data_IF_209476886997
#
_entry.id   IF_209476886997
#
_cell.length_a   1.000
_cell.length_b   1.000
_cell.length_c   1.000
_cell.angle_alpha   90.00
_cell.angle_beta   90.00
_cell.angle_gamma   90.00
#
_symmetry.space_group_name_H-M   'P 1'
#
loop_
_entity.id
_entity.type
_entity.pdbx_description
1 polymer ?
#
# COMPACT_ATOMS: atom_id res chain seq x y z
N UNK A 1 -13.40 -36.53 -36.39
CA UNK A 1 -12.83 -34.68 -37.29
C UNK A 1 -14.21 -34.29 -36.78
N UNK A 2 -13.80 -33.16 -35.41
CA UNK A 2 -15.00 -32.92 -34.81
C UNK A 2 -14.62 -31.30 -35.29
N UNK A 3 -14.81 -30.10 -35.80
CA UNK A 3 -14.56 -28.91 -35.34
C UNK A 3 -15.26 -28.57 -34.74
N UNK A 4 -14.48 -28.18 -33.44
CA UNK A 4 -15.35 -27.24 -32.57
C UNK A 4 -15.22 -25.49 -32.97
N UNK A 5 -15.77 -24.68 -32.64
CA UNK A 5 -15.96 -23.37 -33.42
C UNK A 5 -15.60 -22.57 -32.23
N UNK A 6 -14.74 -21.98 -32.31
CA UNK A 6 -14.02 -20.92 -31.66
C UNK A 6 -15.31 -19.19 -30.95
N UNK A 7 -15.60 -18.98 -29.69
CA UNK A 7 -16.80 -18.00 -29.22
C UNK A 7 -15.73 -16.94 -28.83
N UNK A 8 -15.71 -15.88 -29.48
CA UNK A 8 -14.71 -14.54 -29.14
C UNK A 8 -15.95 -13.68 -27.98
N UNK A 9 -15.27 -13.39 -26.69
CA UNK A 9 -16.16 -12.39 -26.27
C UNK A 9 -15.48 -10.84 -26.15
N UNK A 10 -16.26 -9.78 -25.99
CA UNK A 10 -15.73 -8.60 -26.52
C UNK A 10 -14.96 -7.94 -24.91
N UNK A 11 -14.23 -6.94 -25.35
CA UNK A 11 -14.04 -5.46 -24.35
C UNK A 11 -15.35 -4.70 -24.62
N UNK A 12 -15.25 -4.49 -23.11
CA UNK A 12 -16.19 -3.46 -22.62
C UNK A 12 -15.18 -2.02 -22.33
N UNK A 13 -14.93 -1.19 -22.85
CA UNK A 13 -14.46 0.11 -22.26
C UNK A 13 -15.70 0.98 -22.38
N UNK A 14 -15.70 1.74 -21.14
CA UNK A 14 -16.53 3.03 -21.08
C UNK A 14 -16.44 3.67 -19.46
N UNK A 15 -15.76 5.06 -19.63
CA UNK A 15 -16.02 6.18 -19.80
C UNK A 15 -17.23 6.64 -19.45
N UNK A 16 -16.77 7.79 -18.25
CA UNK A 16 -17.85 8.82 -18.11
C UNK A 16 -16.70 10.39 -17.97
N UNK A 17 -17.39 11.35 -18.34
CA UNK A 17 -18.72 11.97 -18.00
C UNK A 17 -19.16 13.16 -18.98
N UNK A 18 -20.47 13.37 -19.23
CA UNK A 18 -20.85 14.36 -19.87
C UNK A 18 -21.73 15.44 -18.57
N UNK A 19 -20.64 16.34 -18.53
CA UNK A 19 -20.84 17.93 -17.98
C UNK A 19 -21.86 18.58 -19.58
N UNK A 20 -22.88 19.18 -19.79
CA UNK A 20 -23.16 20.68 -20.59
C UNK A 20 -24.32 20.98 -20.10
N UNK A 21 -24.32 22.41 -19.50
CA UNK A 21 -25.28 23.36 -19.38
C UNK A 21 -25.46 24.18 -20.63
N UNK A 22 -26.85 24.32 -21.23
CA UNK A 22 -26.55 25.61 -22.17
C UNK A 22 -28.46 26.09 -22.17
N UNK A 23 -28.49 27.16 -21.31
CA UNK A 23 -29.57 28.01 -21.97
C UNK A 23 -29.22 28.58 -22.58
N UNK A 24 -30.23 28.65 -23.48
CA UNK A 24 -30.06 30.21 -24.53
C UNK A 24 -31.51 30.14 -25.31
N UNK A 25 -31.50 31.72 -24.72
CA UNK A 25 -33.11 32.42 -25.16
C UNK A 25 -32.77 33.54 -25.81
N UNK A 26 -33.64 33.23 -26.99
CA UNK A 26 -33.50 34.33 -28.00
C UNK A 26 -34.83 34.48 -29.06
N UNK A 27 -35.56 34.91 -28.47
CA UNK A 27 -36.51 35.57 -29.64
C UNK A 27 -36.75 37.20 -29.09
N UNK A 28 -36.78 38.27 -29.65
CA UNK A 28 -37.21 39.03 -30.74
C UNK A 28 -38.56 39.62 -30.67
N UNK A 29 -38.12 41.21 -31.46
CA UNK A 29 -39.25 41.97 -32.06
C UNK A 29 -39.83 43.09 -31.63
N UNK A 30 -39.51 44.33 -31.82
CA UNK A 30 -40.41 45.47 -31.30
C UNK A 30 -41.43 45.42 -32.29
N UNK A 31 -42.46 46.13 -32.29
CA UNK A 31 -43.75 46.70 -32.61
C UNK A 31 -44.04 47.94 -32.40
N UNK A 32 -44.16 49.05 -32.47
CA UNK A 32 -44.19 50.34 -32.30
C UNK A 32 -45.79 50.32 -32.78
N UNK A 33 -47.26 49.98 -31.28
CA UNK A 33 -48.55 50.38 -31.06
C UNK A 33 -48.84 49.89 -28.99
N UNK A 34 -49.15 51.13 -29.01
CA UNK A 34 -49.31 51.75 -27.47
C UNK A 34 -49.93 50.53 -26.72
N UNK A 35 -49.04 49.86 -26.01
CA UNK A 35 -49.49 48.37 -24.99
C UNK A 35 -49.97 48.77 -23.59
N UNK A 36 -50.81 48.74 -23.36
CA UNK A 36 -51.63 48.85 -21.86
C UNK A 36 -50.85 47.66 -21.12
N UNK A 37 -49.54 48.04 -20.55
CA UNK A 37 -49.27 47.12 -19.60
C UNK A 37 -50.11 46.55 -18.08
N UNK A 38 -51.04 46.00 -18.01
CA UNK A 38 -51.41 45.35 -16.89
C UNK A 38 -50.73 44.10 -16.36
N UNK A 39 -49.77 44.74 -14.82
CA UNK A 39 -49.00 44.37 -14.29
C UNK A 39 -49.95 43.13 -12.99
N UNK A 40 -49.68 42.12 -13.27
CA UNK A 40 -50.88 41.27 -12.70
C UNK A 40 -50.13 41.07 -11.32
N UNK A 41 -50.48 42.09 -9.88
CA UNK A 41 -49.50 41.85 -8.84
C UNK A 41 -49.91 40.69 -7.59
N UNK A 42 -50.59 39.79 -8.16
CA UNK A 42 -51.17 38.30 -7.93
C UNK A 42 -49.70 37.07 -7.44
N UNK A 43 -48.66 37.81 -8.07
CA UNK A 43 -47.52 36.71 -7.41
C UNK A 43 -46.37 37.62 -6.89
N UNK A 44 -46.76 39.16 -6.19
CA UNK A 44 -45.61 39.75 -5.15
C UNK A 44 -45.26 39.81 -3.88
N UNK A 45 -46.15 37.82 -3.36
CA UNK A 45 -46.25 37.69 -2.10
C UNK A 45 -45.42 36.82 -1.72
N UNK A 46 -44.59 35.86 -2.41
CA UNK A 46 -43.94 34.75 -2.02
C UNK A 46 -42.32 34.93 -2.53
N UNK A 47 -41.93 35.67 -3.65
CA UNK A 47 -40.69 35.56 -3.78
C UNK A 47 -39.79 36.05 -2.53
N UNK A 48 -38.94 35.50 -1.61
CA UNK A 48 -37.92 35.56 -0.53
C UNK A 48 -36.75 36.66 -2.03
N UNK A 49 -36.85 37.83 -1.48
CA UNK A 49 -35.63 38.27 -2.09
C UNK A 49 -34.21 38.14 -2.38
N UNK A 50 -34.08 37.79 -4.16
CA UNK A 50 -32.67 37.18 -3.88
C UNK A 50 -32.03 38.66 -3.60
N UNK A 51 -30.59 38.06 -2.91
CA UNK A 51 -29.56 39.19 -2.15
C UNK A 51 -28.52 39.58 -3.40
N UNK A 52 -29.25 40.52 -3.84
CA UNK A 52 -28.00 41.83 -4.29
C UNK A 52 -28.47 42.92 -3.20
N UNK A 53 -29.07 43.05 -2.56
CA UNK A 53 -28.68 43.90 -1.57
C UNK A 53 -28.10 43.47 -0.30
N UNK A 54 -27.11 43.03 0.04
CA UNK A 54 -26.74 43.55 1.49
C UNK A 54 -26.05 44.28 1.60
N UNK A 55 -26.74 45.57 2.37
CA UNK A 55 -26.29 46.66 2.94
C UNK A 55 -25.52 46.52 3.69
N UNK A 56 -24.60 47.11 3.41
CA UNK A 56 -22.97 46.94 3.27
C UNK A 56 -23.10 47.19 5.54
N UNK A 57 -22.74 46.92 5.99
CA UNK A 57 -22.04 47.07 7.76
C UNK A 57 -22.63 48.37 8.20
N UNK A 58 -21.79 49.17 6.79
CA UNK A 58 -21.30 50.47 7.18
C UNK A 58 -22.80 51.19 6.97
N UNK A 59 -23.42 51.04 6.04
CA UNK A 59 -24.52 52.16 5.24
C UNK A 59 -25.66 52.04 6.47
N UNK A 60 -26.09 50.64 7.10
CA UNK A 60 -27.19 50.57 7.73
C UNK A 60 -26.28 51.25 9.45
N UNK A 61 -25.11 51.30 9.30
CA UNK A 61 -24.70 52.29 11.15
C UNK A 61 -24.94 53.73 10.67
N UNK A 62 -24.74 54.26 8.94
CA UNK A 62 -24.69 55.84 8.81
C UNK A 62 -26.33 55.52 9.10
N UNK A 63 -27.21 55.14 8.24
CA UNK A 63 -28.55 55.13 8.57
C UNK A 63 -29.07 55.32 9.86
N UNK A 64 -28.59 54.57 10.81
CA UNK A 64 -28.99 54.49 11.93
C UNK A 64 -28.26 54.92 12.87
N UNK A 65 -27.07 55.91 12.77
CA UNK A 65 -26.64 57.00 13.42
C UNK A 65 -27.55 58.64 13.35
N UNK A 66 -27.67 59.32 14.69
CA UNK A 66 -28.78 60.45 14.68
C UNK A 66 -27.62 61.04 13.98
N UNK A 67 -26.55 61.27 13.19
CA UNK A 67 -25.95 62.56 12.53
C UNK A 67 -25.96 62.23 11.12
N UNK A 68 -26.82 62.88 10.64
CA UNK A 68 -27.31 63.04 8.96
C UNK A 68 -26.10 63.85 8.06
N UNK A 69 -25.33 62.86 8.09
CA UNK A 69 -24.28 63.77 7.33
C UNK A 69 -25.10 64.73 6.06
N UNK A 70 -24.58 65.32 6.28
CA UNK A 70 -25.10 66.61 4.55
C UNK A 70 -24.17 65.82 3.33
N UNK A 71 -24.47 65.51 2.25
CA UNK A 71 -24.12 64.56 0.80
C UNK A 71 -23.15 65.03 0.44
N UNK A 72 -22.29 65.92 1.29
CA UNK A 72 -20.87 66.47 0.37
C UNK A 72 -19.82 66.17 1.29
N UNK A 73 -19.06 65.23 1.38
CA UNK A 73 -17.71 64.92 2.18
C UNK A 73 -17.19 63.84 2.36
N UNK A 74 -15.94 63.98 1.99
CA UNK A 74 -15.04 62.51 1.65
C UNK A 74 -14.93 61.85 3.12
N UNK A 75 -14.85 60.87 3.57
CA UNK A 75 -14.76 60.21 5.11
C UNK A 75 -13.33 60.03 5.15
N UNK A 76 -12.38 61.10 6.08
CA UNK A 76 -11.47 60.80 6.49
C UNK A 76 -11.50 59.64 7.83
N UNK A 77 -10.67 58.31 7.59
CA UNK A 77 -11.05 57.03 8.35
C UNK A 77 -9.24 57.34 9.27
N UNK A 78 -9.27 58.00 10.14
CA UNK A 78 -9.01 58.60 11.48
C UNK A 78 -9.01 57.32 12.59
N UNK A 79 -7.56 56.02 12.25
CA UNK A 79 -7.57 54.87 13.21
C UNK A 79 -6.02 55.53 14.20
N UNK A 80 -7.19 55.71 15.21
CA UNK A 80 -5.64 55.38 16.55
C UNK A 80 -5.94 54.17 16.95
N UNK A 81 -4.97 53.45 17.03
CA UNK A 81 -4.39 52.54 17.65
C UNK A 81 -3.30 52.84 18.66
N UNK A 82 -3.55 53.07 20.00
CA UNK A 82 -2.81 53.74 21.02
C UNK A 82 -3.01 52.66 22.16
N UNK A 83 -1.75 52.10 22.54
CA UNK A 83 -1.18 51.51 23.74
C UNK A 83 -1.77 49.98 24.42
N UNK A 84 -1.94 49.53 24.49
CA UNK A 84 -2.10 48.18 25.32
C UNK A 84 -0.82 46.99 25.26
N UNK A 85 0.01 47.45 25.47
CA UNK A 85 1.48 46.98 24.95
C UNK A 85 2.37 46.71 26.21
N UNK A 86 1.55 46.74 27.37
CA UNK A 86 2.02 46.01 29.31
C UNK A 86 1.25 44.79 28.85
N UNK A 87 -0.24 44.78 28.62
CA UNK A 87 -1.41 43.78 28.65
C UNK A 87 -0.95 42.48 27.92
N UNK A 88 -0.12 42.87 26.63
CA UNK A 88 0.51 41.88 25.50
C UNK A 88 1.59 41.68 25.72
N UNK A 89 2.31 42.08 26.29
CA UNK A 89 3.96 41.23 26.83
C UNK A 89 3.49 39.86 28.37
N UNK A 90 2.08 40.48 29.16
CA UNK A 90 1.89 39.25 30.37
C UNK A 90 1.32 38.66 29.52
N UNK A 91 0.51 38.57 28.81
CA UNK A 91 -0.49 37.51 28.33
C UNK A 91 0.58 36.84 27.19
N UNK A 92 1.57 36.91 26.98
CA UNK A 92 2.58 36.60 25.95
C UNK A 92 3.67 35.37 26.78
N UNK A 93 3.69 36.07 28.19
CA UNK A 93 4.52 35.25 29.24
C UNK A 93 3.43 34.16 29.38
N UNK A 94 2.15 34.52 30.51
CA UNK A 94 1.11 33.31 30.21
C UNK A 94 0.70 32.21 29.53
N UNK A 95 0.85 32.79 28.06
CA UNK A 95 1.26 31.62 27.50
C UNK A 95 1.78 30.89 27.50
N UNK A 96 2.93 31.53 27.24
CA UNK A 96 4.39 30.74 27.17
C UNK A 96 4.45 29.47 28.44
N UNK A 97 3.78 29.81 29.38
CA UNK A 97 4.08 29.12 30.50
C UNK A 97 2.81 28.10 30.86
N UNK A 98 1.81 28.82 29.92
CA UNK A 98 0.42 27.30 29.81
C UNK A 98 1.40 26.61 28.85
N UNK A 99 1.53 26.46 27.63
CA UNK A 99 2.23 25.50 26.60
C UNK A 99 3.20 25.05 26.90
N UNK A 100 4.20 25.27 28.02
CA UNK A 100 5.21 24.32 28.90
C UNK A 100 4.30 23.37 29.32
N UNK A 101 3.33 23.65 30.39
CA UNK A 101 2.60 23.22 30.76
C UNK A 101 2.12 21.88 30.42
N UNK A 102 0.99 22.46 29.51
CA UNK A 102 0.74 21.35 28.62
C UNK A 102 1.44 20.31 28.08
N UNK A 103 2.92 21.15 27.59
CA UNK A 103 3.82 19.83 26.69
C UNK A 103 4.43 18.68 28.27
N UNK A 104 4.37 19.21 29.09
CA UNK A 104 5.20 18.52 30.33
C UNK A 104 4.23 17.51 30.66
N UNK A 105 2.72 17.84 30.84
CA UNK A 105 1.54 17.10 31.47
C UNK A 105 1.65 16.46 30.16
N UNK A 106 1.96 16.14 28.39
CA UNK A 106 1.55 15.30 27.32
C UNK A 106 3.26 14.28 28.05
N UNK A 107 4.20 15.19 28.12
CA UNK A 107 5.09 14.12 28.50
C UNK A 107 4.78 13.11 29.11
N UNK A 108 4.09 13.88 30.38
CA UNK A 108 3.74 12.70 31.87
C UNK A 108 3.04 11.64 31.44
N UNK A 109 1.81 11.74 30.46
CA UNK A 109 1.23 11.14 30.17
C UNK A 109 1.49 9.92 29.08
N UNK A 110 2.47 10.76 28.37
CA UNK A 110 3.50 9.51 27.62
C UNK A 110 4.13 8.21 27.95
N UNK A 111 4.60 9.00 29.24
CA UNK A 111 5.57 7.95 29.77
C UNK A 111 4.51 7.03 30.40
N UNK A 112 3.92 7.32 31.31
CA UNK A 112 3.08 6.58 32.28
C UNK A 112 2.20 5.65 31.32
N UNK A 113 1.61 6.13 30.03
CA UNK A 113 0.66 5.11 28.94
C UNK A 113 1.82 4.16 28.76
N UNK A 114 3.47 4.24 28.19
CA UNK A 114 4.42 3.72 28.09
C UNK A 114 4.63 2.65 29.07
N UNK A 115 4.73 3.06 30.47
CA UNK A 115 4.31 2.41 31.60
C UNK A 115 4.21 1.32 31.92
N UNK A 116 2.31 1.58 31.62
CA UNK A 116 1.43 0.53 31.25
C UNK A 116 1.45 -0.54 30.64
N UNK A 117 1.79 0.01 29.03
CA UNK A 117 1.94 -0.85 27.87
C UNK A 117 2.65 -1.63 28.39
N UNK A 118 4.31 -1.21 28.83
CA UNK A 118 5.79 -2.00 28.61
C UNK A 118 5.09 -3.16 30.17
N UNK A 119 4.42 -2.87 31.55
CA UNK A 119 3.94 -3.65 32.52
C UNK A 119 2.97 -4.49 31.90
N UNK A 120 2.04 -4.36 31.51
CA UNK A 120 1.00 -4.97 30.29
C UNK A 120 1.70 -6.19 29.65
N UNK A 121 2.75 -5.59 29.06
CA UNK A 121 3.30 -6.63 28.18
C UNK A 121 4.11 -7.70 28.49
N UNK A 122 4.89 -7.25 30.05
CA UNK A 122 5.77 -8.10 30.52
C UNK A 122 4.38 -9.12 31.67
N UNK A 123 3.63 -8.63 31.73
CA UNK A 123 2.53 -9.48 33.11
C UNK A 123 2.10 -10.45 31.80
N UNK A 124 1.47 -9.85 30.35
CA UNK A 124 1.40 -10.91 29.45
C UNK A 124 2.32 -12.20 28.93
N UNK A 125 3.03 -11.71 28.45
CA UNK A 125 4.30 -12.60 28.46
C UNK A 125 4.68 -13.72 29.25
N UNK A 126 4.45 -13.28 30.56
CA UNK A 126 5.11 -14.10 32.11
C UNK A 126 3.92 -14.86 31.74
N UNK A 127 2.40 -14.57 31.64
CA UNK A 127 1.05 -15.57 31.70
C UNK A 127 1.14 -16.63 30.78
N UNK A 128 1.64 -15.90 29.39
CA UNK A 128 1.91 -17.18 28.47
C UNK A 128 2.77 -17.77 28.54
N UNK A 129 4.01 -18.00 29.16
CA UNK A 129 4.91 -18.85 30.01
C UNK A 129 4.44 -19.25 30.71
N UNK A 130 3.38 -19.56 31.38
CA UNK A 130 2.80 -20.62 32.72
C UNK A 130 2.46 -20.92 32.04
N UNK A 131 1.09 -20.56 30.93
CA UNK A 131 0.06 -21.24 30.05
C UNK A 131 0.74 -22.56 29.22
N UNK A 132 1.62 -21.75 28.87
CA UNK A 132 2.66 -22.74 27.62
C UNK A 132 3.38 -24.25 28.93
N UNK A 133 3.90 -23.46 29.95
CA UNK A 133 4.55 -24.43 30.97
C UNK A 133 3.44 -25.55 31.67
N UNK A 134 2.33 -25.16 31.87
CA UNK A 134 1.12 -25.93 32.43
C UNK A 134 0.71 -27.18 31.06
N UNK A 135 0.50 -26.49 29.66
CA UNK A 135 0.18 -26.99 28.56
C UNK A 135 1.50 -28.56 29.11
N UNK A 136 2.77 -27.95 28.68
CA UNK A 136 3.70 -28.83 28.81
C UNK A 136 3.83 -29.89 29.70
N UNK A 137 3.11 -30.08 30.83
CA UNK A 137 3.51 -30.42 32.10
C UNK A 137 2.54 -31.25 32.06
N UNK A 138 0.82 -31.53 31.18
CA UNK A 138 0.09 -31.79 31.24
C UNK A 138 -1.17 -31.93 29.67
N UNK A 139 0.12 -32.51 28.62
CA UNK A 139 -0.45 -32.56 27.41
C UNK A 139 -1.78 -33.52 27.20
N UNK A 140 -2.14 -34.56 27.95
CA UNK A 140 -3.55 -35.26 28.28
C UNK A 140 -4.76 -34.70 28.44
N UNK A 141 -4.53 -33.73 29.17
CA UNK A 141 -5.84 -32.83 30.09
C UNK A 141 -6.45 -32.02 29.06
N UNK A 142 -6.25 -31.64 27.82
CA UNK A 142 -6.90 -31.14 26.96
C UNK A 142 -7.27 -31.81 25.22
N UNK A 143 -6.74 -32.98 25.29
CA UNK A 143 -7.33 -33.86 24.22
C UNK A 143 -8.53 -34.51 24.05
N UNK A 144 -9.03 -34.39 25.24
CA UNK A 144 -10.38 -35.24 25.46
C UNK A 144 -11.47 -34.09 25.77
N UNK A 145 -10.86 -32.67 25.68
CA UNK A 145 -12.11 -31.83 25.79
C UNK A 145 -12.19 -30.97 24.29
N UNK A 146 -10.53 -31.40 23.25
CA UNK A 146 -11.10 -30.99 21.67
C UNK A 146 -11.97 -31.53 21.25
N UNK A 147 -12.99 -30.89 20.60
CA UNK A 147 -13.55 -30.92 19.01
C UNK A 147 -12.64 -32.49 18.41
N UNK A 148 -13.68 -33.68 18.23
CA UNK A 148 -12.62 -34.51 16.98
C UNK A 148 -12.27 -34.11 15.84
N UNK A 149 -12.41 -32.67 15.18
CA UNK A 149 -11.86 -32.41 13.49
C UNK A 149 -10.50 -30.98 14.48
N UNK A 150 -10.27 -30.66 15.82
CA UNK A 150 -9.16 -30.00 16.17
C UNK A 150 -8.33 -31.32 16.53
N UNK A 151 -8.94 -32.73 17.41
CA UNK A 151 -7.48 -33.31 18.06
C UNK A 151 -6.87 -33.76 16.90
N UNK A 152 -7.80 -33.86 15.36
CA UNK A 152 -7.74 -34.87 14.14
C UNK A 152 -6.23 -33.81 13.43
N UNK A 153 -6.81 -32.13 13.60
CA UNK A 153 -5.67 -31.38 13.22
C UNK A 153 -4.50 -31.39 14.07
N UNK A 154 -4.55 -31.63 15.16
CA UNK A 154 -3.20 -30.85 16.38
C UNK A 154 -2.82 -32.88 16.05
N UNK A 155 -3.00 -34.01 15.61
CA UNK A 155 -2.45 -35.05 15.30
C UNK A 155 -1.38 -35.25 14.18
N UNK A 156 -2.25 -34.64 12.88
CA UNK A 156 -1.38 -34.28 11.88
C UNK A 156 -0.39 -33.18 11.97
N UNK A 157 -0.64 -32.15 12.62
CA UNK A 157 0.60 -31.11 13.06
C UNK A 157 1.85 -31.79 13.68
N UNK A 158 1.07 -33.45 14.77
CA UNK A 158 2.65 -33.43 15.82
C UNK A 158 2.61 -34.82 14.23
N UNK A 159 2.35 -35.04 13.74
CA UNK A 159 2.80 -36.39 13.05
C UNK A 159 4.20 -35.25 11.49
N UNK A 160 3.14 -34.34 11.23
CA UNK A 160 4.21 -33.35 10.38
C UNK A 160 5.44 -32.83 11.41
N UNK A 161 5.24 -32.30 12.48
CA UNK A 161 6.25 -32.07 13.18
C UNK A 161 7.56 -33.09 13.99
N UNK A 162 7.11 -34.48 13.36
CA UNK A 162 7.71 -36.17 13.89
C UNK A 162 8.35 -36.51 12.05
N UNK A 163 8.23 -35.37 11.09
CA UNK A 163 9.03 -35.63 10.08
C UNK A 163 7.92 -36.61 9.03
N UNK A 164 7.16 -37.20 9.61
CA UNK A 164 5.63 -37.60 8.45
C UNK A 164 5.86 -36.71 7.09
N UNK A 165 6.82 -36.69 6.21
CA UNK A 165 6.41 -36.17 4.51
C UNK A 165 5.34 -36.10 4.30
N UNK A 166 3.86 -35.71 4.66
CA UNK A 166 2.88 -35.49 4.12
C UNK A 166 1.80 -34.78 5.20
N UNK A 167 2.06 -33.43 5.07
CA UNK A 167 0.74 -32.65 5.30
C UNK A 167 -0.32 -32.88 4.57
N UNK A 168 -1.69 -33.01 5.17
CA UNK A 168 -2.87 -33.91 4.55
C UNK A 168 -3.06 -33.61 3.30
N UNK A 169 -3.08 -34.52 2.51
CA UNK A 169 -3.51 -34.95 1.25
C UNK A 169 -4.14 -33.81 0.44
N UNK A 170 -3.98 -33.13 -0.25
CA UNK A 170 -4.68 -32.10 -0.79
C UNK A 170 -5.90 -32.54 -1.32
N UNK A 171 -7.13 -32.19 -1.65
CA UNK A 171 -8.05 -33.20 -2.27
C UNK A 171 -7.74 -33.48 -3.64
N UNK A 172 -7.79 -34.58 -4.20
CA UNK A 172 -7.52 -34.42 -5.73
C UNK A 172 -8.57 -33.68 -6.41
N UNK A 173 -8.36 -32.51 -7.15
CA UNK A 173 -8.62 -31.93 -7.70
C UNK A 173 -8.54 -31.81 -9.07
N UNK A 174 -9.47 -31.68 -10.09
CA UNK A 174 -9.18 -31.36 -11.34
C UNK A 174 -8.41 -30.16 -11.57
N UNK A 175 -7.28 -30.28 -12.43
CA UNK A 175 -6.39 -29.04 -12.41
C UNK A 175 -6.48 -27.73 -12.90
N UNK A 176 -8.10 -27.35 -13.26
CA UNK A 176 -8.69 -26.31 -14.02
C UNK A 176 -9.32 -25.53 -12.28
N UNK A 177 -9.97 -26.62 -11.48
CA UNK A 177 -10.28 -26.14 -10.68
C UNK A 177 -9.37 -25.69 -9.44
N UNK A 178 -8.02 -26.71 -8.96
CA UNK A 178 -6.91 -26.29 -8.03
C UNK A 178 -6.32 -25.22 -8.56
N UNK A 179 -5.64 -24.60 -10.18
CA UNK A 179 -5.30 -23.11 -10.25
C UNK A 179 -6.58 -21.99 -10.01
N UNK A 180 -7.66 -22.30 -10.42
CA UNK A 180 -8.78 -21.30 -10.03
C UNK A 180 -9.03 -21.42 -8.71
N UNK A 181 -8.73 -22.34 -7.55
CA UNK A 181 -8.49 -22.21 -5.98
C UNK A 181 -7.57 -21.25 -6.02
N UNK A 182 -6.45 -21.57 -6.19
CA UNK A 182 -5.07 -20.95 -5.89
C UNK A 182 -4.94 -19.55 -6.89
N UNK A 183 -5.98 -19.14 -7.43
CA UNK A 183 -6.31 -17.66 -7.91
C UNK A 183 -6.55 -16.87 -6.69
N UNK A 184 -7.91 -17.57 -6.63
CA UNK A 184 -8.51 -17.06 -5.58
C UNK A 184 -7.75 -16.57 -4.29
N UNK A 185 -7.13 -17.27 -4.01
CA UNK A 185 -6.97 -17.36 -2.59
C UNK A 185 -5.39 -16.47 -2.90
N UNK A 186 -4.61 -16.23 -3.87
CA UNK A 186 -4.06 -15.18 -3.93
C UNK A 186 -4.49 -13.70 -3.87
N UNK A 187 -5.57 -13.66 -4.97
CA UNK A 187 -6.35 -12.72 -5.27
C UNK A 187 -6.53 -12.08 -3.73
N UNK A 188 -7.27 -12.47 -2.90
CA UNK A 188 -7.87 -12.09 -1.58
C UNK A 188 -6.79 -11.65 -0.54
N UNK A 189 -5.48 -12.93 -0.28
CA UNK A 189 -4.39 -11.98 0.09
C UNK A 189 -4.02 -11.17 -0.20
N UNK A 190 -3.62 -10.66 -2.04
CA UNK A 190 -3.16 -9.95 -2.22
C UNK A 190 -3.88 -8.40 -2.18
N UNK A 191 -5.62 -8.43 -2.10
CA UNK A 191 -6.40 -7.29 -1.27
C UNK A 191 -6.23 -7.54 -0.20
N UNK A 192 -5.97 -8.28 0.85
CA UNK A 192 -6.35 -7.79 2.32
C UNK A 192 -4.98 -6.97 2.72
N UNK A 193 -3.73 -7.22 1.86
CA UNK A 193 -2.52 -6.84 1.98
C UNK A 193 -2.75 -5.31 1.88
N UNK A 194 -3.24 -5.56 0.05
CA UNK A 194 -3.75 -3.39 -0.24
C UNK A 194 -4.36 -2.85 0.92
N UNK A 195 -5.23 -3.68 1.12
CA UNK A 195 -6.00 -3.06 2.23
C UNK A 195 -4.98 -2.56 4.01
N UNK A 196 -3.96 -3.08 4.07
CA UNK A 196 -3.40 -2.55 5.07
C UNK A 196 -2.37 -2.14 4.86
N UNK A 197 -1.78 -1.62 3.30
CA UNK A 197 -1.20 -0.81 2.98
C UNK A 197 -1.90 0.63 2.98
N UNK A 198 -3.41 0.69 2.86
CA UNK A 198 -3.95 1.55 3.22
C UNK A 198 -4.21 2.27 4.05
N UNK A 199 -4.47 1.56 4.98
CA UNK A 199 -4.48 1.98 6.50
C UNK A 199 -3.23 2.08 7.28
N UNK A 200 -2.16 2.16 6.57
CA UNK A 200 -0.77 2.35 6.79
C UNK A 200 0.20 1.27 8.01
N UNK A 201 -0.62 -0.11 8.39
CA UNK A 201 -0.58 -0.63 9.10
C UNK A 201 0.15 -1.90 8.29
N UNK A 202 1.09 -1.64 7.74
CA UNK A 202 1.55 -2.78 6.34
C UNK A 202 3.47 -2.90 6.73
N UNK A 203 3.21 -3.99 7.23
CA UNK A 203 4.67 -5.09 7.70
C UNK A 203 4.83 -6.11 6.75
N UNK A 204 6.67 -6.17 6.64
CA UNK A 204 6.74 -7.96 6.50
C UNK A 204 6.14 -9.24 7.29
N UNK A 205 6.19 -9.01 8.45
CA UNK A 205 5.78 -9.72 8.91
C UNK A 205 4.20 -9.70 8.72
N UNK A 206 3.26 -8.60 9.18
CA UNK A 206 1.26 -8.74 8.68
C UNK A 206 1.33 -9.42 7.04
N UNK A 207 2.31 -8.85 6.38
CA UNK A 207 2.12 -9.73 4.98
C UNK A 207 2.48 -11.72 5.58
N UNK A 208 3.75 -11.98 5.72
CA UNK A 208 3.90 -12.92 6.00
C UNK A 208 2.51 -13.51 6.69
N UNK A 209 1.80 -13.26 7.65
CA UNK A 209 0.58 -13.58 8.34
C UNK A 209 -0.60 -13.83 7.31
N UNK A 210 -1.04 -13.15 6.66
CA UNK A 210 -1.64 -12.71 6.01
C UNK A 210 -1.57 -14.09 4.99
N UNK A 211 -0.53 -14.12 4.35
CA UNK A 211 -0.26 -15.67 3.23
C UNK A 211 -0.38 -16.70 3.60
N UNK A 212 0.09 -16.93 5.39
CA UNK A 212 -0.25 -17.67 5.69
C UNK A 212 -1.79 -18.16 6.26
N UNK A 213 -2.44 -17.16 6.56
CA UNK A 213 -3.90 -17.26 6.43
C UNK A 213 -4.75 -17.63 5.33
N UNK A 214 -4.38 -16.97 4.48
CA UNK A 214 -5.37 -17.78 3.46
C UNK A 214 -4.35 -18.84 2.59
N UNK A 215 -3.77 -19.92 3.36
CA UNK A 215 -2.84 -20.78 2.72
C UNK A 215 -2.32 -20.63 1.25
N UNK A 216 -1.49 -19.78 1.43
CA UNK A 216 -1.23 -19.30 -0.44
C UNK A 216 0.68 -19.21 0.21
N UNK A 217 1.55 -20.31 -0.12
CA UNK A 217 2.61 -21.17 -0.30
C UNK A 217 3.23 -19.82 -0.82
N UNK A 218 4.88 -20.04 0.06
CA UNK A 218 5.82 -18.52 -0.20
C UNK A 218 6.10 -18.78 -1.94
N UNK A 219 5.85 -20.16 -2.68
CA UNK A 219 5.95 -20.71 -3.36
C UNK A 219 5.34 -20.10 -4.80
N UNK A 220 3.91 -20.19 -4.45
CA UNK A 220 2.90 -19.28 -5.52
C UNK A 220 2.65 -18.15 -5.33
N UNK A 221 3.23 -17.46 -4.20
CA UNK A 221 2.86 -15.80 -4.50
C UNK A 221 5.11 -15.04 -5.06
N UNK A 222 5.57 -16.34 -4.49
CA UNK A 222 7.07 -15.65 -5.19
C UNK A 222 6.89 -15.88 -7.02
N UNK A 223 7.23 -14.62 -7.69
CA UNK A 223 7.06 -14.48 -9.22
C UNK A 223 7.43 -15.86 -9.96
N UNK A 224 5.78 -15.96 -10.62
CA UNK A 224 6.61 -17.34 -11.55
C UNK A 224 7.56 -17.44 -12.55
N UNK A 225 8.27 -16.41 -12.80
CA UNK A 225 9.27 -15.65 -13.65
C UNK A 225 10.50 -16.71 -12.87
N UNK A 226 10.83 -16.54 -11.53
CA UNK A 226 11.69 -16.98 -10.77
C UNK A 226 12.40 -18.29 -10.92
N UNK A 227 11.82 -18.86 -11.70
CA UNK A 227 11.92 -20.46 -11.60
C UNK A 227 12.87 -20.55 -12.98
N UNK A 228 12.10 -19.88 -14.05
CA UNK A 228 12.58 -20.06 -15.32
C UNK A 228 14.17 -19.08 -15.52
N UNK A 229 14.45 -18.19 -14.37
CA UNK A 229 15.85 -17.57 -14.12
C UNK A 229 16.62 -17.85 -12.94
N UNK A 230 16.20 -19.04 -12.52
CA UNK A 230 16.69 -20.24 -11.49
C UNK A 230 17.52 -21.06 -12.49
N UNK A 231 16.93 -21.73 -13.69
CA UNK A 231 17.52 -22.44 -14.54
C UNK A 231 18.57 -21.88 -15.50
N UNK A 232 20.12 -21.70 -15.32
CA UNK A 232 20.70 -20.90 -15.78
C UNK A 232 20.71 -20.62 -17.24
N UNK A 233 20.58 -19.27 -17.72
CA UNK A 233 20.30 -18.74 -18.48
C UNK A 233 21.21 -19.24 -19.64
N UNK A 234 20.99 -20.34 -20.92
CA UNK A 234 22.10 -21.51 -21.26
C UNK A 234 23.10 -20.63 -21.40
N UNK A 235 23.92 -20.60 -20.48
CA UNK A 235 25.56 -20.23 -20.49
C UNK A 235 26.22 -20.31 -21.84
N UNK A 236 25.69 -20.66 -23.05
CA UNK A 236 26.03 -20.35 -24.23
C UNK A 236 26.76 -21.90 -23.58
N UNK A 237 27.64 -22.50 -25.14
CA UNK A 237 29.06 -23.33 -25.47
C UNK A 237 29.73 -22.71 -24.60
N UNK A 238 30.37 -23.19 -23.25
CA UNK A 238 31.41 -22.38 -22.98
C UNK A 238 33.11 -22.82 -23.89
N UNK A 239 33.23 -21.77 -24.68
CA UNK A 239 34.30 -21.73 -25.47
C UNK A 239 35.50 -21.48 -25.05
N UNK A 240 35.98 -21.04 -24.01
CA UNK A 240 37.20 -20.06 -23.76
C UNK A 240 38.12 -20.35 -22.76
N UNK A 241 39.67 -20.48 -22.86
CA UNK A 241 40.54 -20.61 -21.83
C UNK A 241 40.85 -19.58 -21.28
N UNK A 242 39.52 -18.12 -20.93
CA UNK A 242 39.71 -16.94 -20.13
C UNK A 242 37.88 -16.67 -19.72
N UNK A 243 38.26 -15.28 -19.05
CA UNK A 243 37.02 -14.69 -18.63
C UNK A 243 37.20 -13.43 -19.84
N UNK A 244 35.73 -13.49 -20.44
CA UNK A 244 35.32 -12.58 -21.36
C UNK A 244 34.49 -11.11 -20.69
N UNK A 245 34.74 -10.34 -20.93
CA UNK A 245 33.86 -9.14 -19.72
C UNK A 245 34.24 -7.68 -21.04
N UNK A 246 33.03 -7.11 -20.90
CA UNK A 246 32.90 -6.07 -22.13
C UNK A 246 33.66 -6.06 -23.21
N UNK A 247 33.68 -7.45 -23.55
CA UNK A 247 34.42 -7.54 -25.59
C UNK A 247 35.86 -7.69 -25.66
N UNK A 248 36.37 -7.75 -24.06
CA UNK A 248 37.77 -8.43 -24.02
C UNK A 248 38.12 -9.35 -23.70
N UNK A 249 39.05 -10.09 -23.90
CA UNK A 249 39.10 -11.18 -23.26
C UNK A 249 40.34 -11.33 -22.04
N UNK A 250 40.28 -11.21 -20.55
CA UNK A 250 41.19 -11.73 -19.65
C UNK A 250 41.53 -13.18 -19.87
N UNK A 251 43.03 -13.58 -20.27
CA UNK A 251 43.34 -14.73 -20.15
C UNK A 251 44.76 -14.18 -18.58
N UNK A 252 44.91 -15.57 -18.21
CA UNK A 252 45.66 -15.38 -16.81
C UNK A 252 46.97 -15.32 -17.30
N UNK A 253 47.67 -14.81 -16.99
CA UNK A 253 49.49 -14.95 -17.02
C UNK A 253 50.07 -16.37 -17.11
N UNK A 254 49.66 -17.31 -16.01
CA UNK A 254 49.72 -18.41 -15.90
C UNK A 254 49.32 -19.34 -17.13
N UNK A 255 48.16 -18.85 -17.89
CA UNK A 255 47.92 -19.38 -19.03
C UNK A 255 49.08 -19.27 -20.27
N UNK A 256 49.23 -17.64 -20.68
CA UNK A 256 50.51 -17.31 -21.13
C UNK A 256 51.45 -18.01 -21.20
N UNK A 257 52.17 -17.71 -19.90
CA UNK A 257 53.37 -18.79 -19.87
C UNK A 257 53.32 -20.46 -20.24
N UNK A 258 52.14 -20.96 -20.50
CA UNK A 258 51.31 -22.30 -20.60
C UNK A 258 52.22 -22.44 -21.88
N UNK A 259 51.67 -21.45 -22.91
CA UNK A 259 51.92 -21.68 -24.15
C UNK A 259 53.02 -21.40 -24.28
N UNK A 260 53.74 -20.22 -23.76
CA UNK A 260 55.09 -20.02 -24.27
C UNK A 260 56.04 -20.82 -24.07
N UNK A 261 55.83 -21.41 -23.28
CA UNK A 261 56.93 -23.00 -23.46
C UNK A 261 56.90 -23.87 -24.30
N UNK A 262 58.11 -24.02 -25.40
CA UNK A 262 58.46 -24.59 -26.56
C UNK A 262 57.90 -26.11 -26.15
N UNK A 263 56.99 -26.62 -27.02
CA UNK A 263 57.04 -28.26 -27.04
C UNK A 263 58.48 -28.61 -27.04
N UNK A 264 58.62 -29.88 -25.90
CA UNK A 264 59.81 -30.33 -26.02
C UNK A 264 59.92 -31.11 -27.40
N UNK A 265 60.51 -30.28 -28.08
CA UNK A 265 60.76 -31.10 -29.89
C UNK A 265 62.09 -31.75 -29.14
N UNK A 266 61.66 -32.76 -28.33
CA UNK A 266 62.48 -34.32 -28.49
C UNK A 266 61.91 -35.64 -27.67
N UNK A 267 60.93 -35.73 -28.84
CA UNK A 267 60.38 -37.28 -29.04
C UNK A 267 61.49 -38.19 -29.68
N UNK A 268 62.19 -38.50 -28.66
CA UNK A 268 63.40 -39.38 -29.18
C UNK A 268 62.98 -40.25 -29.74
N UNK A 269 62.43 -40.68 -31.00
CA UNK A 269 62.01 -41.81 -31.73
C UNK A 269 62.24 -43.60 -31.34
N UNK A 270 62.86 -43.10 -29.88
CA UNK A 270 63.63 -44.64 -29.72
C UNK A 270 61.85 -45.36 -28.23
N UNK A 271 61.25 -44.68 -28.06
CA UNK A 271 59.72 -44.97 -27.35
C UNK A 271 59.04 -45.60 -28.44
N UNK A 272 59.16 -45.31 -29.52
CA UNK A 272 57.76 -46.23 -30.73
C UNK A 272 58.33 -47.36 -30.62
N UNK A 273 59.51 -48.10 -30.74
CA UNK A 273 59.75 -49.48 -30.64
C UNK A 273 59.69 -50.16 -29.69
N UNK A 274 59.14 -50.18 -28.81
CA UNK A 274 58.84 -50.98 -27.14
C UNK A 274 57.41 -51.32 -26.89
N UNK A 275 56.35 -50.57 -28.30
CA UNK A 275 54.81 -51.01 -28.14
C UNK A 275 54.58 -52.08 -28.79
N UNK A 276 55.57 -52.57 -29.85
CA UNK A 276 55.52 -53.95 -30.59
C UNK A 276 55.41 -54.83 -30.24
N UNK A 277 56.51 -55.30 -28.99
CA UNK A 277 56.74 -56.45 -28.51
C UNK A 277 56.06 -57.18 -27.33
N UNK A 278 54.79 -56.75 -27.03
CA UNK A 278 53.76 -57.70 -26.25
C UNK A 278 52.63 -57.82 -26.77
N UNK A 279 52.88 -59.10 -27.36
CA UNK A 279 51.88 -59.88 -28.19
C UNK A 279 52.32 -61.81 -27.37
#
# INVERSE_FOLDING_TARGET
MGKKKTKARAKTDSINPSTKASNVLELSQHSDNGSVLVVDATNLSTSKPNSSSTVNKYEKKSFMSHKIAKVTGDFDAGSSKKSNKKEDDVDEQNDKELFKLINDTNLIESLSKFLLFSLFNWTFKSYQALINIAIALNPDLDVNNMSGKERLKLQQRKLASLGLIGSDPTPKAPTNIYFGMQNKRIKRAKAEVTDFQNRGIFSKSVKSQIYEKHHVSKSLGANKNSRVNRLNPNRGLKASVGKFKNGILYVDTTFSLLIKKPLPHSLNEETLLSITTLN
#
